data_IF_941242054619
#
_entry.id   IF_941242054619
#
_cell.length_a   1.000
_cell.length_b   1.000
_cell.length_c   1.000
_cell.angle_alpha   90.00
_cell.angle_beta   90.00
_cell.angle_gamma   90.00
#
_symmetry.space_group_name_H-M   'P 1'
#
loop_
_entity.id
_entity.type
_entity.pdbx_description
1 polymer ?
#
# COMPACT_ATOMS: atom_id res chain seq x y z
N UNK A 1 -18.14 -13.57 -12.06
CA UNK A 1 -17.25 -13.39 -11.10
C UNK A 1 -18.01 -12.71 -10.19
N UNK A 2 -18.59 -11.60 -10.42
CA UNK A 2 -19.89 -10.64 -9.55
C UNK A 2 -20.72 -10.26 -9.71
N UNK A 3 -21.46 -9.95 -8.91
CA UNK A 3 -22.94 -9.25 -8.93
C UNK A 3 -23.19 -8.25 -7.70
N UNK A 4 -23.97 -7.37 -7.95
CA UNK A 4 -24.07 -6.44 -7.67
C UNK A 4 -25.52 -6.57 -6.63
N UNK A 5 -25.50 -6.62 -5.35
CA UNK A 5 -26.37 -6.91 -4.13
C UNK A 5 -26.29 -5.75 -3.38
N UNK A 6 -27.36 -6.16 -2.33
CA UNK A 6 -27.68 -5.11 -1.36
C UNK A 6 -27.24 -6.05 0.27
N UNK A 7 -25.95 -5.18 0.53
CA UNK A 7 -25.27 -5.48 1.80
C UNK A 7 -25.73 -5.27 2.98
N UNK A 8 -26.14 -6.08 4.03
CA UNK A 8 -26.21 -5.30 5.03
C UNK A 8 -25.56 -4.20 6.07
N UNK A 9 -26.70 -3.52 5.78
CA UNK A 9 -25.80 -1.68 6.55
C UNK A 9 -24.63 -1.46 5.81
N UNK A 10 -24.28 -1.52 4.49
CA UNK A 10 -24.21 -0.61 3.57
C UNK A 10 -24.35 -0.70 2.43
N UNK A 11 -25.87 -0.49 2.44
CA UNK A 11 -26.44 -0.52 0.92
C UNK A 11 -26.46 -1.40 -0.04
N UNK A 12 -25.51 -0.75 -1.52
CA UNK A 12 -24.97 -1.75 -2.36
C UNK A 12 -23.88 -2.13 -2.02
N UNK A 13 -23.45 -3.38 -2.54
CA UNK A 13 -22.12 -3.51 -3.02
C UNK A 13 -21.83 -5.24 -4.01
N UNK A 14 -20.94 -4.84 -4.58
CA UNK A 14 -20.54 -6.19 -5.58
C UNK A 14 -19.92 -7.36 -4.40
N UNK A 15 -20.47 -8.81 -4.83
CA UNK A 15 -20.26 -10.21 -4.36
C UNK A 15 -19.33 -10.75 -5.34
N UNK A 16 -18.35 -11.85 -4.93
CA UNK A 16 -17.97 -12.77 -5.73
C UNK A 16 -18.74 -13.80 -5.97
N UNK A 17 -19.48 -13.79 -7.55
CA UNK A 17 -20.59 -14.88 -7.26
C UNK A 17 -19.61 -16.45 -8.25
N UNK A 18 -18.30 -16.54 -7.66
CA UNK A 18 -17.18 -17.12 -7.87
C UNK A 18 -15.55 -16.80 -7.64
N UNK A 19 -15.11 -17.94 -6.99
CA UNK A 19 -13.63 -17.71 -6.64
C UNK A 19 -12.71 -16.90 -7.47
N UNK A 20 -12.60 -15.66 -7.17
CA UNK A 20 -11.90 -14.82 -7.61
C UNK A 20 -9.89 -14.66 -7.32
N UNK A 21 -8.91 -15.63 -8.10
CA UNK A 21 -7.83 -15.76 -7.64
C UNK A 21 -6.83 -14.08 -7.74
N UNK A 22 -6.21 -14.16 -6.89
CA UNK A 22 -5.34 -12.79 -6.59
C UNK A 22 -4.74 -12.57 -7.87
N UNK A 23 -4.63 -11.20 -7.92
CA UNK A 23 -4.01 -10.89 -9.16
C UNK A 23 -5.21 -10.53 -10.49
N UNK A 24 -6.71 -10.76 -10.50
CA UNK A 24 -7.02 -10.89 -11.11
C UNK A 24 -7.78 -9.73 -11.53
N UNK A 25 -7.91 -8.89 -12.76
CA UNK A 25 -8.89 -7.43 -12.86
C UNK A 25 -10.17 -7.99 -12.59
N UNK A 26 -11.19 -7.38 -11.91
CA UNK A 26 -12.55 -7.65 -11.34
C UNK A 26 -13.45 -6.59 -11.92
N UNK A 27 -12.65 -5.44 -12.31
CA UNK A 27 -13.39 -4.40 -12.96
C UNK A 27 -12.15 -3.31 -14.01
N UNK A 28 -13.08 -3.37 -15.10
CA UNK A 28 -12.32 -2.61 -16.20
C UNK A 28 -13.29 -1.51 -17.11
N UNK A 29 -13.45 -0.18 -16.61
CA UNK A 29 -14.49 0.50 -16.51
C UNK A 29 -14.34 1.81 -16.90
N UNK A 30 -15.09 2.66 -18.05
CA UNK A 30 -14.71 3.56 -18.60
C UNK A 30 -15.81 4.44 -18.17
N UNK A 31 -15.59 6.08 -17.29
CA UNK A 31 -15.87 7.07 -16.72
C UNK A 31 -17.53 7.19 -17.32
N UNK A 32 -18.36 7.48 -16.33
CA UNK A 32 -19.50 7.83 -16.85
C UNK A 32 -19.45 9.74 -17.04
N UNK A 33 -18.75 10.25 -15.62
CA UNK A 33 -18.34 11.30 -15.24
C UNK A 33 -17.17 11.70 -15.12
N UNK A 34 -16.16 12.72 -15.80
CA UNK A 34 -14.99 13.24 -15.03
C UNK A 34 -15.29 14.46 -14.79
N UNK A 35 -14.77 14.87 -13.52
CA UNK A 35 -14.88 15.69 -12.76
C UNK A 35 -13.29 16.33 -12.51
N UNK A 36 -12.71 17.83 -13.51
CA UNK A 36 -11.41 18.06 -12.97
C UNK A 36 -11.39 18.99 -11.48
N UNK A 37 -10.67 18.39 -10.72
CA UNK A 37 -10.81 19.44 -9.31
C UNK A 37 -9.66 19.97 -9.49
N UNK A 38 -8.59 20.09 -10.09
CA UNK A 38 -7.18 20.76 -9.55
C UNK A 38 -7.89 22.24 -10.41
N UNK A 39 -7.21 23.48 -9.43
CA UNK A 39 -7.48 24.93 -9.26
C UNK A 39 -9.16 25.26 -9.30
N UNK A 40 -10.14 23.99 -8.91
CA UNK A 40 -11.16 24.95 -9.02
C UNK A 40 -11.78 25.38 -7.80
N UNK A 41 -12.42 26.41 -7.35
CA UNK A 41 -12.94 26.25 -6.04
C UNK A 41 -14.41 25.73 -5.98
N UNK A 42 -15.13 25.94 -4.92
CA UNK A 42 -15.97 25.38 -4.67
C UNK A 42 -17.03 25.35 -5.33
N UNK A 43 -17.78 26.85 -5.80
CA UNK A 43 -18.45 27.60 -6.57
C UNK A 43 -18.06 27.05 -8.06
N UNK A 44 -16.91 26.94 -8.48
CA UNK A 44 -17.20 26.72 -9.49
C UNK A 44 -16.88 25.13 -10.13
N UNK A 45 -16.60 24.63 -8.89
CA UNK A 45 -17.07 22.77 -9.49
C UNK A 45 -18.03 22.42 -9.15
N UNK A 46 -18.97 23.07 -8.05
CA UNK A 46 -20.57 22.93 -8.57
C UNK A 46 -21.15 22.91 -9.68
N UNK A 47 -20.44 24.35 -10.52
CA UNK A 47 -21.40 24.51 -11.68
C UNK A 47 -20.91 23.61 -12.79
N UNK A 48 -19.59 23.23 -12.72
CA UNK A 48 -18.98 22.28 -13.57
C UNK A 48 -19.47 20.45 -13.24
N UNK A 49 -19.70 20.44 -11.94
CA UNK A 49 -20.91 19.04 -11.76
C UNK A 49 -22.41 19.36 -12.10
N UNK A 50 -22.92 20.34 -11.85
CA UNK A 50 -24.19 20.59 -12.79
C UNK A 50 -24.41 20.40 -14.06
N UNK A 51 -23.35 21.31 -15.07
CA UNK A 51 -23.19 21.33 -16.49
C UNK A 51 -22.86 19.79 -16.79
N UNK A 52 -22.06 19.35 -16.28
CA UNK A 52 -21.62 17.80 -16.85
C UNK A 52 -22.15 16.65 -16.30
N UNK A 53 -23.22 16.83 -15.49
CA UNK A 53 -24.28 15.68 -15.14
C UNK A 53 -25.64 15.91 -15.93
N UNK A 54 -25.75 17.18 -16.41
CA UNK A 54 -26.98 17.46 -17.52
C UNK A 54 -26.85 16.98 -18.83
N UNK A 55 -25.37 16.76 -19.21
CA UNK A 55 -25.21 16.28 -20.36
C UNK A 55 -24.94 14.60 -20.66
N UNK A 56 -25.47 14.33 -19.68
CA UNK A 56 -25.99 12.46 -19.91
C UNK A 56 -26.90 12.32 -20.16
N UNK A 57 -27.12 11.15 -21.44
CA UNK A 57 -28.12 10.36 -21.49
C UNK A 57 -29.03 10.23 -20.50
N UNK A 58 -30.26 9.48 -20.08
CA UNK A 58 -30.76 8.98 -19.30
C UNK A 58 -30.54 7.91 -18.43
N UNK A 59 -30.32 6.89 -18.96
CA UNK A 59 -29.44 5.57 -18.20
C UNK A 59 -28.29 5.84 -18.00
N UNK A 60 -27.71 7.19 -18.25
CA UNK A 60 -26.49 7.37 -17.27
C UNK A 60 -26.36 8.32 -16.03
N UNK A 61 -27.77 9.32 -16.42
CA UNK A 61 -28.37 9.44 -14.97
C UNK A 61 -28.79 9.35 -14.36
N UNK A 62 -29.45 8.05 -14.15
CA UNK A 62 -30.70 7.20 -13.58
C UNK A 62 -29.15 6.80 -12.84
N UNK A 63 -28.08 6.01 -13.44
CA UNK A 63 -26.70 5.43 -12.65
C UNK A 63 -26.39 6.44 -11.40
N UNK A 64 -26.05 7.92 -12.01
CA UNK A 64 -25.53 8.33 -11.40
C UNK A 64 -26.39 8.95 -10.02
N UNK A 65 -27.73 9.06 -10.26
CA UNK A 65 -29.20 9.85 -9.86
C UNK A 65 -29.06 8.18 -8.31
N UNK A 66 -28.53 7.15 -8.92
CA UNK A 66 -29.09 5.69 -8.10
C UNK A 66 -27.68 5.53 -6.92
N UNK A 67 -26.32 6.65 -6.79
CA UNK A 67 -25.71 6.36 -6.22
C UNK A 67 -25.82 7.00 -4.66
N UNK A 68 -24.76 6.82 -3.69
CA UNK A 68 -25.38 7.40 -2.30
C UNK A 68 -25.15 9.12 -2.00
N UNK A 69 -25.88 9.00 -1.64
CA UNK A 69 -25.76 11.01 -1.29
C UNK A 69 -25.59 10.81 0.12
N UNK A 70 -24.17 11.15 0.47
CA UNK A 70 -24.47 11.63 2.32
C UNK A 70 -24.29 13.12 2.65
N UNK A 71 -24.69 13.45 1.81
CA UNK A 71 -24.59 15.43 1.85
C UNK A 71 -26.51 15.29 2.07
N UNK A 72 -26.66 16.78 2.77
CA UNK A 72 -28.19 17.10 2.57
C UNK A 72 -28.08 18.67 1.00
N UNK A 73 -29.14 18.61 0.57
CA UNK A 73 -28.95 19.35 -0.17
C UNK A 73 -30.66 19.81 -0.36
N UNK A 74 -30.39 21.20 -1.06
CA UNK A 74 -31.73 21.78 -0.89
C UNK A 74 -31.86 22.24 -2.55
N UNK A 75 -30.98 22.11 -3.63
CA UNK A 75 -30.90 22.24 -5.09
C UNK A 75 -30.26 21.08 -5.72
N UNK A 76 -30.75 21.04 -7.11
CA UNK A 76 -29.92 19.80 -7.80
C UNK A 76 -28.49 20.11 -8.24
N UNK A 77 -28.32 21.11 -7.72
CA UNK A 77 -26.79 21.28 -7.81
C UNK A 77 -25.94 20.63 -6.79
N UNK A 78 -26.46 20.90 -5.48
CA UNK A 78 -25.94 20.50 -4.33
C UNK A 78 -25.94 18.82 -4.51
N UNK A 79 -27.49 18.41 -4.92
CA UNK A 79 -27.44 17.14 -5.04
C UNK A 79 -26.19 16.43 -5.91
N UNK A 80 -26.20 16.75 -7.15
CA UNK A 80 -25.37 16.01 -8.07
C UNK A 80 -23.44 16.73 -7.17
N UNK A 81 -23.43 17.55 -6.55
CA UNK A 81 -22.10 18.03 -6.19
C UNK A 81 -21.70 16.40 -4.56
N UNK A 82 -23.08 16.46 -4.35
CA UNK A 82 -22.96 15.57 -3.24
C UNK A 82 -22.72 14.06 -3.25
N UNK A 83 -23.34 14.03 -4.88
CA UNK A 83 -23.10 12.46 -4.87
C UNK A 83 -21.45 12.31 -5.32
N UNK A 84 -21.24 13.24 -6.39
CA UNK A 84 -20.31 13.33 -6.78
C UNK A 84 -18.61 12.88 -5.65
N UNK A 85 -19.12 13.64 -4.61
CA UNK A 85 -18.36 13.97 -3.19
C UNK A 85 -18.27 12.75 -2.60
N UNK A 86 -19.25 12.23 -3.17
CA UNK A 86 -19.51 10.54 -2.02
C UNK A 86 -18.54 9.53 -2.51
N UNK A 87 -19.12 9.35 -3.98
CA UNK A 87 -18.65 8.52 -4.77
C UNK A 87 -17.54 8.19 -6.02
N UNK A 88 -17.14 9.90 -5.88
CA UNK A 88 -16.21 9.87 -6.95
C UNK A 88 -14.84 9.07 -6.54
N UNK A 89 -14.41 8.44 -7.65
CA UNK A 89 -13.13 7.65 -7.63
C UNK A 89 -11.85 8.20 -8.25
N UNK A 90 -10.53 8.32 -7.61
CA UNK A 90 -9.46 8.75 -8.60
C UNK A 90 -9.03 8.76 -10.00
N UNK A 91 -9.09 10.00 -10.68
CA UNK A 91 -8.78 9.65 -12.10
C UNK A 91 -7.96 10.47 -12.49
N UNK A 92 -7.02 10.37 -13.37
CA UNK A 92 -6.39 10.61 -14.38
C UNK A 92 -4.33 10.71 -13.67
N UNK A 93 -3.65 11.25 -14.08
CA UNK A 93 -2.22 10.56 -14.19
C UNK A 93 -1.63 10.98 -12.76
N UNK A 94 -2.42 12.30 -11.87
CA UNK A 94 -1.97 12.64 -10.55
C UNK A 94 -3.30 12.43 -9.83
N UNK A 95 -3.89 11.51 -10.30
CA UNK A 95 -5.55 10.99 -9.18
C UNK A 95 -5.85 12.24 -8.57
N UNK A 96 -5.78 13.73 -9.33
CA UNK A 96 -6.14 14.93 -8.39
C UNK A 96 -7.87 14.66 -8.79
N UNK A 97 -8.17 14.79 -10.23
CA UNK A 97 -9.30 14.45 -10.59
C UNK A 97 -10.52 13.72 -10.28
N UNK A 98 -11.81 13.86 -10.41
CA UNK A 98 -12.77 12.20 -9.69
C UNK A 98 -13.37 11.74 -11.27
N UNK A 99 -13.49 10.86 -10.85
CA UNK A 99 -14.72 10.03 -12.08
C UNK A 99 -15.99 8.89 -11.45
N UNK A 100 -16.72 9.06 -11.95
CA UNK A 100 -18.18 8.78 -11.62
C UNK A 100 -18.14 7.24 -12.72
N UNK A 101 -18.35 5.97 -11.94
CA UNK A 101 -18.09 4.55 -12.57
C UNK A 101 -19.81 4.34 -11.88
N UNK A 102 -19.85 2.90 -13.23
CA UNK A 102 -21.33 2.69 -13.07
C UNK A 102 -20.99 1.07 -11.74
N UNK A 103 -20.10 0.33 -11.80
CA UNK A 103 -19.95 -0.80 -10.73
C UNK A 103 -18.82 -0.07 -9.77
N UNK A 104 -18.09 0.60 -9.88
CA UNK A 104 -16.44 0.42 -9.29
C UNK A 104 -16.90 1.56 -8.03
N UNK A 105 -17.86 2.43 -8.54
CA UNK A 105 -18.23 3.37 -7.47
C UNK A 105 -19.26 2.58 -6.21
N UNK A 106 -19.83 1.43 -6.81
CA UNK A 106 -20.49 0.81 -5.75
C UNK A 106 -19.75 -0.34 -4.64
N UNK A 107 -18.46 -0.51 -4.88
CA UNK A 107 -17.86 -1.22 -4.09
C UNK A 107 -17.59 -0.67 -2.38
N UNK A 108 -17.64 -1.33 -1.76
CA UNK A 108 -17.71 -0.67 -0.11
C UNK A 108 -16.34 -0.86 0.52
N UNK A 109 -16.43 -0.33 1.03
CA UNK A 109 -14.98 0.02 2.05
C UNK A 109 -14.57 -0.92 2.95
N UNK A 110 -13.52 -1.46 2.97
CA UNK A 110 -12.73 -2.21 4.63
C UNK A 110 -11.47 -1.30 4.79
N UNK A 111 -10.98 -1.69 5.86
CA UNK A 111 -9.30 -1.16 6.28
C UNK A 111 -8.56 -1.90 6.21
N UNK A 112 -9.21 -3.36 5.94
CA UNK A 112 -8.34 -4.75 5.02
C UNK A 112 -8.92 -5.20 3.79
N UNK A 113 -8.70 -4.12 3.20
CA UNK A 113 -9.34 -3.94 1.82
C UNK A 113 -9.27 -5.91 0.89
N UNK A 114 -9.81 -6.49 0.21
CA UNK A 114 -9.39 -7.30 -0.44
C UNK A 114 -9.36 -6.96 -1.86
N UNK A 115 -9.31 -5.82 -2.59
CA UNK A 115 -8.96 -5.59 -3.89
C UNK A 115 -8.43 -3.74 -3.90
N UNK A 116 -7.93 -3.84 -4.92
CA UNK A 116 -7.32 -2.34 -4.81
C UNK A 116 -7.54 -1.63 -6.74
N UNK A 117 -8.38 -0.18 -6.38
CA UNK A 117 -8.56 0.42 -6.97
C UNK A 117 -7.69 1.31 -7.81
N UNK A 118 -7.34 1.43 -9.23
CA UNK A 118 -6.33 2.48 -9.91
C UNK A 118 -7.12 3.15 -11.01
N UNK A 119 -6.76 4.18 -11.33
CA UNK A 119 -7.15 4.53 -12.90
C UNK A 119 -5.92 3.65 -13.84
N UNK A 120 -5.68 3.20 -14.86
CA UNK A 120 -4.97 3.25 -15.53
C UNK A 120 -4.97 3.73 -16.81
N UNK A 121 -4.06 4.71 -16.83
CA UNK A 121 -3.73 5.48 -17.64
C UNK A 121 -3.93 5.10 -19.25
N UNK A 122 -2.87 3.96 -19.77
CA UNK A 122 -2.95 3.56 -21.49
C UNK A 122 -4.52 3.00 -21.17
N UNK A 123 -5.18 2.51 -20.88
CA UNK A 123 -6.79 2.44 -20.72
C UNK A 123 -7.42 3.62 -21.34
N UNK A 124 -7.13 4.58 -20.29
CA UNK A 124 -8.40 5.53 -19.58
C UNK A 124 -8.92 5.10 -19.21
N UNK A 125 -9.37 3.96 -18.25
CA UNK A 125 -10.12 3.12 -17.45
C UNK A 125 -9.86 2.89 -16.26
N UNK A 126 -11.15 2.72 -15.38
CA UNK A 126 -11.18 2.58 -13.81
C UNK A 126 -10.76 1.20 -13.77
N UNK A 127 -9.47 0.49 -12.83
CA UNK A 127 -9.45 -0.60 -12.85
C UNK A 127 -10.01 -1.18 -11.56
N UNK A 128 -9.80 -2.22 -11.27
CA UNK A 128 -9.75 -2.77 -9.92
C UNK A 128 -9.44 -4.27 -9.57
N UNK A 129 -8.08 -4.80 -9.17
CA UNK A 129 -7.65 -5.68 -9.30
C UNK A 129 -7.62 -6.72 -7.73
N UNK A 130 -8.04 -7.96 -7.55
CA UNK A 130 -8.06 -8.93 -6.52
C UNK A 130 -6.63 -8.53 -5.67
N UNK A 131 -6.44 -8.53 -4.63
CA UNK A 131 -5.50 -8.41 -3.74
C UNK A 131 -4.69 -9.83 -3.18
N UNK A 132 -5.46 -10.31 -3.05
CA UNK A 132 -5.84 -11.66 -2.70
C UNK A 132 -6.99 -12.93 -3.45
N UNK A 133 -7.11 -13.99 -3.18
CA UNK A 133 -7.94 -14.90 -3.60
C UNK A 133 -9.69 -14.63 -2.76
N UNK A 134 -10.64 -14.02 -3.32
CA UNK A 134 -11.76 -13.70 -2.77
C UNK A 134 -12.57 -15.21 -3.00
N UNK A 135 -12.81 -15.73 -2.25
CA UNK A 135 -14.04 -16.47 -1.98
C UNK A 135 -15.26 -16.22 -2.79
N UNK A 136 -16.11 -17.20 -3.15
CA UNK A 136 -17.46 -17.13 -3.50
C UNK A 136 -18.09 -16.83 -2.59
N UNK A 137 -19.29 -15.64 -2.77
CA UNK A 137 -19.64 -15.19 -1.72
C UNK A 137 -19.37 -13.96 -1.25
N UNK A 138 -17.87 -13.72 -0.78
CA UNK A 138 -17.16 -12.89 -0.54
C UNK A 138 -17.35 -11.34 -0.80
N UNK A 139 -17.56 -10.07 -0.40
CA UNK A 139 -17.84 -9.08 -0.69
C UNK A 139 -16.67 -8.85 -1.48
N UNK A 140 -16.39 -8.27 -2.13
CA UNK A 140 -15.42 -7.14 -2.65
C UNK A 140 -14.97 -5.75 -2.61
N UNK A 141 -14.21 -5.24 -1.75
CA UNK A 141 -13.74 -4.02 -0.71
C UNK A 141 -12.52 -3.20 -1.39
N UNK A 142 -12.39 -2.30 -1.07
CA UNK A 142 -11.71 -1.05 -1.76
C UNK A 142 -11.03 -0.35 -0.60
N UNK A 143 -10.33 0.07 -0.07
CA UNK A 143 -9.74 1.21 0.45
C UNK A 143 -10.00 2.74 0.32
N UNK A 144 -10.98 3.25 1.22
CA UNK A 144 -11.59 4.57 0.34
C UNK A 144 -10.67 5.87 0.98
N UNK A 145 -9.80 5.95 1.70
CA UNK A 145 -9.12 6.91 2.50
C UNK A 145 -7.97 6.92 2.04
N UNK A 146 -6.80 7.83 1.67
CA UNK A 146 -5.65 8.22 1.00
C UNK A 146 -4.55 7.23 1.72
N UNK A 147 -4.81 7.12 3.22
CA UNK A 147 -3.49 7.01 4.10
C UNK A 147 -3.95 6.06 4.59
N UNK A 148 -3.42 4.63 5.67
CA UNK A 148 -3.42 4.18 6.38
C UNK A 148 -2.66 4.65 7.27
N UNK A 149 -3.92 5.02 8.51
CA UNK A 149 -3.82 5.49 10.03
C UNK A 149 -4.42 4.89 10.80
N UNK A 150 -3.84 5.31 11.85
CA UNK A 150 -4.21 4.48 13.15
C UNK A 150 -5.95 4.44 12.95
N UNK A 151 -6.37 3.16 13.87
CA UNK A 151 -7.98 2.91 13.84
C UNK A 151 -8.44 4.19 14.27
N UNK A 152 -8.28 4.58 15.23
CA UNK A 152 -8.80 5.68 15.77
C UNK A 152 -9.02 6.72 14.55
N UNK A 153 -8.37 7.30 13.42
CA UNK A 153 -8.13 8.11 12.45
C UNK A 153 -9.09 7.43 11.69
N UNK A 154 -9.14 6.07 11.26
CA UNK A 154 -9.21 6.05 9.82
C UNK A 154 -11.15 5.84 10.49
N UNK A 155 -11.39 5.71 11.40
CA UNK A 155 -12.60 5.66 11.85
C UNK A 155 -13.42 7.21 12.16
N UNK A 156 -12.46 7.94 12.31
CA UNK A 156 -12.92 9.55 12.19
C UNK A 156 -13.15 10.13 11.14
N UNK A 157 -12.50 9.70 10.17
CA UNK A 157 -12.23 10.23 8.88
C UNK A 157 -13.63 9.71 7.98
N UNK A 158 -13.82 8.34 8.26
CA UNK A 158 -15.42 7.44 7.63
C UNK A 158 -16.01 8.06 7.68
N UNK A 159 -15.80 8.37 9.92
CA UNK A 159 -17.28 9.11 9.98
C UNK A 159 -17.78 10.37 9.53
N UNK A 160 -16.76 11.08 9.14
CA UNK A 160 -16.94 13.00 9.30
C UNK A 160 -17.04 12.74 7.45
N UNK A 161 -16.86 11.56 6.54
CA UNK A 161 -16.65 11.63 5.39
C UNK A 161 -17.72 10.77 4.85
N UNK A 162 -17.63 10.01 5.21
CA UNK A 162 -19.21 9.17 4.63
C UNK A 162 -20.14 8.57 5.28
N UNK A 163 -20.36 8.91 6.69
CA UNK A 163 -21.14 8.69 7.71
C UNK A 163 -21.23 7.30 8.29
N UNK A 164 -20.43 6.52 8.43
CA UNK A 164 -20.31 5.29 8.99
C UNK A 164 -19.10 5.22 9.81
N UNK A 165 -19.63 3.80 10.70
CA UNK A 165 -18.56 3.15 11.93
C UNK A 165 -17.92 1.66 10.91
N UNK A 166 -16.96 1.96 10.71
CA UNK A 166 -16.38 0.59 10.18
C UNK A 166 -16.43 -0.39 11.18
N UNK A 167 -16.69 -1.70 10.14
CA UNK A 167 -16.95 -2.98 11.19
C UNK A 167 -15.54 -4.11 10.99
N UNK A 168 -15.02 -3.57 9.54
CA UNK A 168 -14.01 -4.62 8.86
C UNK A 168 -13.21 -5.69 10.10
N UNK A 169 -12.64 -6.62 9.27
CA UNK A 169 -11.67 -8.08 10.41
C UNK A 169 -10.88 -7.18 11.30
N UNK A 170 -10.25 -5.62 10.19
CA UNK A 170 -9.22 -4.82 11.04
C UNK A 170 -9.39 -4.00 12.34
N UNK A 171 -11.09 -3.20 11.89
CA UNK A 171 -11.46 -2.51 12.92
C UNK A 171 -12.28 -3.74 14.17
N UNK A 172 -11.92 -4.46 13.55
CA UNK A 172 -12.79 -5.42 14.57
C UNK A 172 -11.75 -6.51 15.63
N UNK A 173 -10.26 -5.95 15.62
CA UNK A 173 -9.62 -6.53 16.53
C UNK A 173 -9.78 -6.09 17.62
N UNK A 174 -9.59 -6.63 19.27
CA UNK A 174 -9.28 -6.40 20.14
C UNK A 174 -8.09 -5.20 20.17
N UNK A 175 -8.45 -4.72 21.60
CA UNK A 175 -7.94 -3.78 21.96
C UNK A 175 -5.91 -3.62 21.64
N UNK A 176 -5.28 -5.22 22.25
CA UNK A 176 -4.13 -4.93 21.76
C UNK A 176 -3.67 -5.13 20.50
N UNK A 177 -4.22 -6.17 19.66
CA UNK A 177 -4.17 -6.34 18.42
C UNK A 177 -3.89 -5.16 17.60
N UNK A 178 -5.32 -3.98 17.47
CA UNK A 178 -5.26 -2.97 17.26
C UNK A 178 -3.59 -2.10 17.51
N UNK A 179 -3.53 -2.01 18.44
CA UNK A 179 -2.74 -1.29 19.05
C UNK A 179 -1.39 -1.51 18.10
N UNK A 180 -1.25 -2.40 18.08
CA UNK A 180 -0.32 -3.64 17.44
C UNK A 180 -0.01 -3.38 16.21
N UNK A 181 -1.18 -2.84 15.16
CA UNK A 181 -1.44 -2.97 14.19
C UNK A 181 -1.01 -1.15 13.97
N UNK A 182 -1.88 -0.02 14.85
CA UNK A 182 -1.52 1.13 14.70
C UNK A 182 -0.10 1.29 15.09
N UNK A 183 0.55 1.02 15.81
CA UNK A 183 2.13 1.11 15.74
C UNK A 183 2.86 0.57 14.35
N UNK A 184 2.59 -0.52 13.61
CA UNK A 184 2.90 -1.54 12.34
C UNK A 184 2.79 0.12 11.29
N UNK A 185 1.23 0.60 11.58
CA UNK A 185 1.16 1.76 10.22
C UNK A 185 1.66 3.06 10.25
N UNK A 186 1.87 2.99 11.82
CA UNK A 186 2.72 4.28 12.30
C UNK A 186 4.23 4.43 11.67
N UNK A 187 4.56 3.00 11.79
CA UNK A 187 6.03 2.87 11.52
C UNK A 187 6.18 3.07 9.94
N UNK A 188 5.33 2.65 9.36
CA UNK A 188 5.27 2.76 7.92
C UNK A 188 4.98 4.07 7.64
N UNK A 189 4.44 5.04 7.54
CA UNK A 189 4.39 6.72 8.09
C UNK A 189 5.61 7.12 7.90
N UNK A 190 6.34 6.60 9.10
CA UNK A 190 7.18 7.13 9.72
C UNK A 190 8.45 6.73 8.66
N UNK A 191 8.46 5.69 8.21
CA UNK A 191 9.37 5.36 7.46
C UNK A 191 9.44 6.00 5.64
N UNK A 192 8.54 5.97 6.08
CA UNK A 192 7.60 6.30 4.24
C UNK A 192 8.39 7.98 4.06
N UNK A 193 8.25 9.03 5.16
CA UNK A 193 8.25 10.17 5.52
C UNK A 193 10.11 10.29 5.53
N UNK A 194 10.98 9.39 6.21
CA UNK A 194 12.37 9.52 6.20
C UNK A 194 12.76 9.17 4.37
N UNK A 195 12.07 8.40 4.27
CA UNK A 195 12.64 7.83 3.07
C UNK A 195 12.56 9.24 2.12
N UNK A 196 11.36 9.88 2.03
CA UNK A 196 10.83 10.90 0.91
C UNK A 196 11.88 12.51 1.10
N UNK A 197 11.87 12.44 2.50
CA UNK A 197 12.90 13.74 3.08
C UNK A 197 13.83 13.90 2.95
N UNK A 198 14.83 12.40 2.91
CA UNK A 198 16.26 12.24 3.16
C UNK A 198 16.36 12.31 1.51
N UNK A 199 15.76 11.85 0.36
CA UNK A 199 16.26 12.25 -0.95
C UNK A 199 17.66 11.64 -1.52
N UNK A 200 17.87 12.14 -2.34
CA UNK A 200 18.56 11.74 -3.43
C UNK A 200 20.51 11.92 -2.33
N UNK A 201 20.49 12.92 -1.34
CA UNK A 201 21.33 13.31 -0.70
C UNK A 201 21.74 12.29 0.51
N UNK A 202 20.44 11.96 0.82
CA UNK A 202 20.78 10.59 2.01
C UNK A 202 20.89 9.75 1.37
N UNK A 203 20.33 8.98 0.09
CA UNK A 203 20.87 7.93 -0.34
C UNK A 203 22.17 8.06 -0.59
N UNK A 204 22.80 9.18 -1.29
CA UNK A 204 24.15 8.77 -1.84
C UNK A 204 25.46 9.34 -0.05
N UNK A 205 24.46 9.79 0.76
CA UNK A 205 25.72 10.20 2.43
C UNK A 205 25.20 8.81 3.00
N UNK A 206 24.46 8.25 3.53
CA UNK A 206 23.82 7.59 4.13
C UNK A 206 23.28 6.08 3.58
N UNK A 207 23.50 5.62 2.54
CA UNK A 207 22.25 4.94 2.18
C UNK A 207 22.49 3.62 2.66
N UNK A 208 23.56 2.86 3.41
CA UNK A 208 22.59 1.56 3.98
C UNK A 208 21.61 2.07 5.00
N UNK A 209 21.34 3.12 5.94
CA UNK A 209 20.18 3.41 6.35
C UNK A 209 19.27 3.66 6.00
N UNK A 210 18.90 4.19 4.33
CA UNK A 210 17.97 4.43 3.79
C UNK A 210 17.56 2.84 3.04
N UNK A 211 18.64 1.92 3.11
CA UNK A 211 17.71 0.19 2.63
C UNK A 211 17.59 0.41 3.65
N UNK A 212 17.99 0.24 5.17
CA UNK A 212 17.56 -0.05 6.32
C UNK A 212 16.03 0.12 6.87
N UNK A 213 15.78 1.74 6.22
CA UNK A 213 14.44 1.92 6.38
C UNK A 213 13.18 1.71 5.61
N UNK A 214 13.81 1.48 4.13
CA UNK A 214 13.25 0.47 2.74
C UNK A 214 13.08 -1.06 3.37
N UNK A 215 13.63 -1.48 3.89
CA UNK A 215 13.77 -2.82 4.62
C UNK A 215 12.66 -3.09 5.75
N UNK A 216 12.83 -2.11 6.96
CA UNK A 216 11.85 -2.21 7.73
C UNK A 216 10.43 -1.79 7.20
N UNK A 217 10.29 -1.23 6.47
CA UNK A 217 8.83 -0.66 5.98
C UNK A 217 8.34 -1.47 5.09
N UNK A 218 9.28 -2.26 3.90
CA UNK A 218 8.29 -3.59 3.66
C UNK A 218 8.13 -4.56 4.54
N UNK A 219 9.22 -4.87 5.42
CA UNK A 219 8.59 -5.90 6.42
C UNK A 219 7.69 -5.63 7.38
N UNK A 220 7.45 -4.32 7.44
CA UNK A 220 6.01 -3.43 8.14
C UNK A 220 4.84 -4.23 6.90
N UNK A 221 4.80 -4.26 5.65
CA UNK A 221 3.88 -4.07 4.91
C UNK A 221 3.62 -5.84 4.60
N UNK A 222 4.68 -6.92 4.92
CA UNK A 222 4.13 -7.93 4.48
C UNK A 222 3.63 -8.55 5.69
N UNK A 223 3.68 -7.78 7.03
CA UNK A 223 2.75 -8.42 8.82
C UNK A 223 1.44 -7.53 8.07
N UNK A 224 1.09 -6.35 7.54
CA UNK A 224 0.34 -5.98 7.66
C UNK A 224 -0.86 -7.19 6.51
N UNK A 225 -0.78 -7.30 5.73
CA UNK A 225 -1.34 -8.09 4.66
C UNK A 225 -1.00 -8.05 3.32
N UNK A 226 -1.30 -9.39 2.65
CA UNK A 226 -0.83 -9.21 1.40
C UNK A 226 -1.16 -8.12 0.55
N UNK A 227 -0.43 -7.25 -0.12
CA UNK A 227 -1.09 -6.32 -1.18
C UNK A 227 -1.27 -5.30 -0.89
N UNK A 228 -0.79 -4.65 0.08
CA UNK A 228 -0.87 -2.97 0.31
C UNK A 228 -0.18 -2.37 -1.14
N UNK A 229 -0.77 -1.54 -1.60
CA UNK A 229 -0.36 -0.76 -2.95
C UNK A 229 1.41 -0.19 -2.74
N UNK A 230 1.51 0.09 -1.39
CA UNK A 230 2.39 1.10 -0.92
C UNK A 230 3.91 0.10 -1.27
N UNK A 231 3.82 -1.23 -1.17
CA UNK A 231 5.07 -2.36 -1.20
C UNK A 231 5.55 -2.74 -2.01
N UNK A 232 5.10 -2.26 -3.57
CA UNK A 232 5.54 -2.26 -4.99
C UNK A 232 6.42 -0.79 -4.82
N UNK A 233 6.15 0.19 -4.34
CA UNK A 233 6.49 1.34 -4.35
C UNK A 233 8.19 1.31 -3.66
N UNK A 234 7.81 0.61 -1.89
CA UNK A 234 8.76 0.52 -1.43
C UNK A 234 10.22 -0.85 -2.02
N UNK A 235 9.84 -1.76 -2.80
CA UNK A 235 10.96 -2.45 -3.18
C UNK A 235 11.53 -1.13 -4.38
N UNK A 236 10.61 -0.74 -5.58
CA UNK A 236 11.27 0.44 -6.12
C UNK A 236 12.09 1.54 -5.75
N UNK A 237 11.75 1.94 -4.48
CA UNK A 237 12.63 2.94 -3.66
C UNK A 237 14.44 1.89 -3.64
N UNK A 238 14.27 0.62 -2.61
CA UNK A 238 14.94 0.02 -2.47
C UNK A 238 16.11 -0.38 -3.90
N UNK A 239 15.10 -0.54 -5.02
CA UNK A 239 16.03 -0.86 -6.34
C UNK A 239 16.65 0.22 -6.56
N UNK A 240 16.19 1.88 -6.57
CA UNK A 240 17.02 2.94 -7.22
C UNK A 240 17.75 3.41 -5.93
N UNK A 241 17.60 2.84 -4.61
CA UNK A 241 19.13 3.21 -3.75
C UNK A 241 20.23 2.13 -4.32
N UNK A 242 19.86 0.74 -4.11
CA UNK A 242 20.78 -0.07 -4.84
C UNK A 242 21.72 0.59 -5.78
N UNK A 243 21.13 0.55 -6.55
CA UNK A 243 21.45 1.00 -8.12
C UNK A 243 22.66 2.05 -8.65
N UNK A 244 21.75 3.17 -7.40
CA UNK A 244 22.26 4.55 -7.22
C UNK A 244 23.76 4.08 -7.03
N UNK A 245 24.15 3.07 -6.44
CA UNK A 245 25.88 2.67 -5.61
C UNK A 245 26.32 1.56 -6.30
N UNK A 246 25.93 1.26 -7.88
CA UNK A 246 26.14 0.49 -8.62
C UNK A 246 26.19 -0.86 -8.28
N UNK A 247 24.92 -1.58 -7.17
CA UNK A 247 24.74 -2.66 -6.94
C UNK A 247 23.58 -3.73 -7.62
N UNK A 248 24.13 -3.95 -8.93
CA UNK A 248 23.25 -4.08 -10.15
C UNK A 248 22.59 -5.86 -10.18
N UNK A 249 23.09 -6.35 -8.88
CA UNK A 249 22.33 -7.30 -8.46
C UNK A 249 21.65 -7.35 -7.62
N UNK A 250 20.93 -6.31 -6.31
CA UNK A 250 20.15 -6.14 -5.87
C UNK A 250 19.25 -5.62 -6.19
N UNK A 251 19.86 -4.15 -7.06
CA UNK A 251 18.58 -3.65 -8.04
C UNK A 251 17.98 -4.26 -8.81
N UNK A 252 18.21 -5.75 -9.72
CA UNK A 252 17.36 -6.31 -10.49
C UNK A 252 16.44 -6.92 -9.56
N UNK A 253 16.84 -7.51 -8.57
CA UNK A 253 15.88 -8.26 -7.70
C UNK A 253 14.70 -7.66 -7.15
N UNK A 254 15.25 -6.19 -6.64
CA UNK A 254 14.21 -5.66 -6.08
C UNK A 254 13.19 -4.73 -7.22
N UNK A 255 14.03 -4.37 -8.21
CA UNK A 255 13.11 -4.03 -9.42
C UNK A 255 11.79 -5.17 -10.01
N UNK A 256 12.47 -6.29 -9.48
CA UNK A 256 11.84 -7.49 -10.27
C UNK A 256 10.66 -7.49 -9.52
N UNK A 257 10.97 -7.47 -7.69
CA UNK A 257 9.34 -7.65 -7.16
C UNK A 257 8.81 -6.30 -7.33
N UNK A 258 9.03 -5.01 -7.54
CA UNK A 258 8.32 -3.91 -7.40
C UNK A 258 7.23 -4.50 -8.67
N UNK A 259 7.89 -5.04 -10.25
CA UNK A 259 7.48 -4.91 -11.21
C UNK A 259 6.13 -6.09 -10.82
N UNK A 260 6.71 -7.08 -10.29
CA UNK A 260 5.91 -8.12 -10.29
C UNK A 260 4.31 -7.77 -8.89
N UNK A 261 4.66 -6.75 -8.03
CA UNK A 261 3.45 -6.43 -7.16
C UNK A 261 2.48 -5.20 -8.44
N UNK A 262 3.01 -4.59 -9.09
CA UNK A 262 2.06 -3.68 -9.95
C UNK A 262 1.99 -4.34 -10.92
N UNK A 263 2.18 -5.24 -11.70
CA UNK A 263 1.29 -6.55 -12.32
C UNK A 263 0.64 -7.01 -11.67
N UNK A 264 0.43 -7.67 -10.62
CA UNK A 264 -0.29 -8.08 -9.92
C UNK A 264 -1.76 -6.88 -9.00
N UNK A 265 -1.27 -5.78 -9.01
CA UNK A 265 -1.98 -4.65 -8.20
C UNK A 265 -2.85 -4.11 -9.44
N UNK A 266 -1.93 -3.67 -10.41
CA UNK A 266 -2.82 -2.21 -11.73
C UNK A 266 -2.51 -3.16 -12.93
N UNK A 267 -2.25 -4.45 -13.36
CA UNK A 267 -1.62 -5.08 -14.59
C UNK A 267 -0.90 -4.79 -15.03
N UNK A 268 -0.81 -5.85 -16.11
CA UNK A 268 1.21 -5.30 -16.73
C UNK A 268 0.94 -4.44 -17.88
N UNK A 269 -0.05 -3.69 -17.80
CA UNK A 269 -0.67 -2.59 -19.09
C UNK A 269 -1.01 -1.24 -18.31
N UNK A 270 -0.05 -1.16 -16.96
CA UNK A 270 -0.24 -0.53 -15.99
C UNK A 270 1.27 0.67 -16.49
N UNK A 271 0.95 1.77 -16.42
CA UNK A 271 1.97 3.16 -16.54
C UNK A 271 3.98 2.49 -15.84
N UNK A 272 3.59 2.02 -14.50
CA UNK A 272 4.58 1.83 -13.47
C UNK A 272 5.49 0.49 -14.55
N UNK A 273 4.42 -0.27 -14.64
CA UNK A 273 5.24 -1.82 -15.24
C UNK A 273 6.06 -1.28 -16.69
N UNK A 274 5.26 -0.76 -17.39
CA UNK A 274 5.23 -0.39 -19.05
C UNK A 274 6.96 0.39 -19.12
N UNK A 275 7.07 1.65 -17.67
CA UNK A 275 7.79 2.28 -18.00
C UNK A 275 9.20 1.53 -17.29
N UNK A 276 9.00 1.11 -16.09
CA UNK A 276 10.46 0.44 -15.34
C UNK A 276 10.44 -1.30 -15.95
N UNK A 277 9.63 -1.82 -16.34
CA UNK A 277 10.27 -3.18 -17.42
C UNK A 277 11.60 -3.44 -17.48
N UNK A 278 11.79 -2.54 -18.28
CA UNK A 278 13.41 -2.86 -18.91
C UNK A 278 14.78 -2.51 -17.58
N UNK A 279 14.43 -1.72 -16.53
CA UNK A 279 14.95 -2.07 -15.33
C UNK A 279 15.00 -3.26 -14.55
N UNK A 280 14.16 -3.66 -14.35
CA UNK A 280 13.71 -4.85 -13.86
C UNK A 280 14.74 -6.25 -14.85
N UNK A 281 15.51 -5.89 -16.10
CA UNK A 281 15.97 -6.46 -17.42
C UNK A 281 17.53 -6.41 -16.96
N UNK A 282 17.67 -4.49 -17.22
CA UNK A 282 19.02 -4.04 -16.90
C UNK A 282 18.98 -3.20 -15.97
N UNK A 283 19.40 -3.15 -15.18
CA UNK A 283 19.50 -2.32 -13.69
C UNK A 283 20.49 -1.09 -14.07
N UNK A 284 21.43 -1.11 -15.02
CA UNK A 284 22.45 -0.39 -15.45
C UNK A 284 21.55 0.52 -16.44
N UNK A 285 20.94 0.81 -16.92
CA UNK A 285 19.97 1.71 -17.39
C UNK A 285 19.33 2.73 -17.02
N UNK A 286 19.30 2.82 -15.44
CA UNK A 286 18.96 3.55 -14.46
C UNK A 286 19.96 5.36 -14.70
N UNK A 287 19.20 6.29 -15.03
CA UNK A 287 19.60 7.47 -14.78
C UNK A 287 20.80 7.41 -13.41
N UNK A 288 20.00 6.83 -12.27
CA UNK A 288 20.67 6.92 -11.43
C UNK A 288 22.23 5.85 -11.26
N UNK A 289 22.42 5.25 -12.21
CA UNK A 289 23.58 4.49 -11.85
C UNK A 289 24.64 5.21 -12.38
N UNK A 290 25.86 4.62 -11.39
CA UNK A 290 27.15 5.33 -11.58
C UNK A 290 27.01 6.84 -10.77
N UNK A 291 26.04 7.43 -10.44
CA UNK A 291 26.26 8.33 -9.56
C UNK A 291 27.21 7.89 -7.68
N UNK A 292 27.45 6.72 -7.09
CA UNK A 292 28.35 6.08 -6.86
C UNK A 292 28.73 4.55 -7.22
N UNK A 293 29.72 4.16 -6.75
CA UNK A 293 30.10 2.76 -7.06
C UNK A 293 30.70 1.62 -5.80
N UNK A 294 30.04 2.56 -4.64
CA UNK A 294 30.55 1.99 -3.26
C UNK A 294 30.30 0.69 -3.50
N UNK A 295 28.91 0.34 -3.83
CA UNK A 295 28.42 -1.60 -3.54
C UNK A 295 28.53 -2.20 -5.29
N UNK A 296 29.28 -1.87 -5.94
CA UNK A 296 29.80 -2.58 -7.39
C UNK A 296 29.43 -3.81 -7.37
N UNK A 297 28.24 -4.36 -8.22
CA UNK A 297 27.87 -5.64 -8.72
C UNK A 297 27.66 -5.67 -10.11
N UNK A 298 27.59 -6.81 -10.57
CA UNK A 298 27.35 -7.61 -12.24
C UNK A 298 25.74 -7.74 -11.97
N UNK A 299 24.74 -7.78 -13.01
CA UNK A 299 23.92 -8.47 -12.54
C UNK A 299 23.87 -9.59 -12.70
N UNK A 300 24.91 -10.47 -12.59
CA UNK A 300 25.10 -11.86 -12.45
C UNK A 300 25.34 -12.08 -11.13
N UNK A 301 25.82 -11.13 -10.20
CA UNK A 301 26.43 -12.00 -9.19
C UNK A 301 25.24 -11.65 -7.92
N UNK A 302 24.28 -12.67 -8.17
CA UNK A 302 23.22 -12.75 -7.29
C UNK A 302 24.06 -14.27 -6.59
N UNK A 303 23.89 -14.37 -5.59
CA UNK A 303 24.74 -15.19 -5.03
C UNK A 303 23.28 -16.98 -5.15
N UNK A 304 24.35 -17.78 -5.56
CA UNK A 304 23.40 -19.09 -6.02
C UNK A 304 23.44 -19.92 -4.59
N UNK A 305 22.70 -20.79 -4.24
CA UNK A 305 22.43 -22.35 -3.02
C UNK A 305 22.36 -21.27 -1.66
N UNK A 306 22.22 -20.38 -1.50
CA UNK A 306 22.19 -19.49 0.14
C UNK A 306 20.92 -20.08 0.61
N UNK A 307 20.62 -20.29 1.58
CA UNK A 307 19.58 -20.68 2.55
C UNK A 307 18.86 -18.76 2.53
N UNK A 308 16.86 -19.06 2.62
CA UNK A 308 15.99 -18.50 2.53
C UNK A 308 16.84 -16.96 3.77
N UNK A 309 16.95 -17.28 4.49
CA UNK A 309 17.36 -16.26 5.56
C UNK A 309 18.47 -15.40 5.02
N UNK A 310 19.59 -16.22 4.90
CA UNK A 310 20.79 -15.98 4.62
C UNK A 310 21.26 -14.97 3.25
N UNK A 311 19.65 -15.58 2.40
CA UNK A 311 19.98 -14.78 1.01
C UNK A 311 19.36 -13.29 1.22
N UNK A 312 18.09 -13.14 2.21
CA UNK A 312 17.66 -12.17 2.90
C UNK A 312 18.50 -10.75 3.23
N UNK A 313 19.01 -11.91 4.14
CA UNK A 313 20.26 -11.26 4.68
C UNK A 313 21.50 -10.65 4.03
N UNK A 314 21.77 -11.48 2.97
CA UNK A 314 22.46 -10.69 1.56
C UNK A 314 21.80 -9.60 1.01
N UNK A 315 20.88 -9.50 0.80
CA UNK A 315 19.75 -8.84 -0.41
C UNK A 315 19.68 -7.43 0.31
N UNK A 316 19.45 -7.47 1.83
CA UNK A 316 19.34 -6.45 2.92
C UNK A 316 20.45 -5.94 3.11
N UNK A 317 21.43 -6.19 2.98
CA UNK A 317 22.98 -5.90 3.56
C UNK A 317 22.70 -5.99 4.65
N UNK A 318 21.72 -6.92 5.86
CA UNK A 318 22.22 -7.09 6.77
C UNK A 318 23.37 -7.49 7.42
N UNK A 319 23.82 -6.93 8.29
CA UNK A 319 25.14 -8.11 9.14
C UNK A 319 24.60 -9.25 9.43
N UNK A 320 25.35 -10.16 8.93
CA UNK A 320 25.13 -12.06 9.24
C UNK A 320 24.97 -11.49 11.14
N UNK A 321 24.09 -12.24 11.11
CA UNK A 321 23.73 -12.37 12.91
C UNK A 321 24.71 -13.50 13.15
N UNK A 322 25.71 -13.01 13.99
CA UNK A 322 26.90 -13.88 14.35
C UNK A 322 26.60 -14.50 15.68
N UNK A 323 25.53 -15.66 15.17
CA UNK A 323 24.69 -16.45 16.39
C UNK A 323 25.92 -16.74 17.00
N UNK A 324 27.19 -17.41 16.77
CA UNK A 324 28.39 -17.55 17.43
C UNK A 324 28.95 -16.88 18.49
N UNK A 325 28.44 -15.18 18.15
CA UNK A 325 28.62 -14.29 19.78
C UNK A 325 27.50 -14.37 20.99
N UNK A 326 26.59 -15.01 20.51
CA UNK A 326 25.88 -15.27 21.64
C UNK A 326 25.59 -16.20 22.52
N UNK A 327 26.37 -18.10 21.57
CA UNK A 327 26.67 -18.70 22.17
C UNK A 327 27.89 -18.69 23.36
N UNK A 328 28.90 -18.22 22.94
CA UNK A 328 30.19 -17.47 23.76
C UNK A 328 29.69 -16.86 24.99
N UNK A 329 28.92 -15.67 24.65
CA UNK A 329 28.33 -14.68 25.99
C UNK A 329 27.15 -15.53 26.39
N UNK A 330 26.42 -17.12 26.17
CA UNK A 330 25.70 -17.70 26.80
C UNK A 330 26.81 -18.64 27.85
N UNK A 331 27.90 -19.13 27.69
CA UNK A 331 28.90 -19.73 28.07
C UNK A 331 29.50 -19.11 29.30
N UNK A 332 29.88 -18.07 28.69
CA UNK A 332 30.51 -17.11 30.13
C UNK A 332 29.61 -16.51 31.05
N UNK A 333 28.74 -16.55 30.65
CA UNK A 333 27.46 -16.54 31.63
C UNK A 333 27.19 -17.67 32.84
N UNK A 334 27.48 -19.17 32.15
CA UNK A 334 27.12 -20.38 33.01
C UNK A 334 28.17 -19.99 33.75
N UNK A 335 29.84 -19.55 33.16
CA UNK A 335 30.73 -20.00 34.32
C UNK A 335 31.34 -18.84 35.13
N UNK A 336 30.42 -17.61 34.73
CA UNK A 336 30.55 -16.65 36.20
C UNK A 336 29.25 -17.18 37.25
N UNK A 337 28.52 -18.14 37.21
CA UNK A 337 27.26 -18.35 37.65
C UNK A 337 27.63 -19.12 38.84
N UNK A 338 28.77 -20.09 38.12
CA UNK A 338 29.17 -21.04 39.03
C UNK A 338 30.78 -20.79 40.02
N UNK A 339 31.15 -19.50 39.79
CA UNK A 339 31.83 -18.87 40.50
C UNK A 339 31.21 -18.02 41.84
N UNK A 340 30.05 -18.56 42.08
CA UNK A 340 29.08 -17.26 43.13
C UNK A 340 28.30 -18.33 43.73
N UNK A 341 28.65 -19.70 43.91
CA UNK A 341 28.14 -20.99 44.85
C UNK A 341 28.54 -21.88 45.50
N UNK A 342 29.84 -21.46 45.51
CA UNK A 342 30.91 -22.04 46.62
C UNK A 342 31.97 -20.91 47.30
N UNK A 343 31.17 -20.40 48.27
CA UNK A 343 31.60 -19.53 49.98
C UNK A 343 30.78 -19.27 50.51
N UNK A 344 29.96 -20.13 51.17
CA UNK A 344 29.42 -20.23 52.31
C UNK A 344 29.67 -19.48 53.68
N UNK A 345 28.27 -18.49 54.09
CA UNK A 345 28.42 -18.23 55.30
C UNK A 345 29.65 -17.58 56.62
N UNK A 346 29.58 -16.78 56.70
CA UNK A 346 29.52 -16.62 58.13
C UNK A 346 28.93 -14.75 58.66
N UNK A 347 28.01 -15.36 59.55
CA UNK A 347 27.32 -14.47 60.14
C UNK A 347 27.70 -12.69 60.93
N UNK A 348 27.34 -11.94 61.06
CA UNK A 348 26.85 -11.23 62.65
C UNK A 348 25.78 -10.07 62.34
N UNK A 349 24.89 -9.80 63.46
CA UNK A 349 24.07 -8.82 63.89
C UNK A 349 24.22 -7.89 64.21
N UNK A 350 23.33 -6.79 64.64
CA UNK A 350 23.15 -5.54 65.18
C UNK A 350 22.64 -4.72 64.39
N UNK A 351 21.86 -3.53 64.24
CA UNK A 351 21.18 -3.07 65.70
C UNK A 351 20.33 -2.08 65.24
#
# INVERSE_FOLDING_TARGET
MYALQDVPGKGKGLVATEMIPNGTRILCEKPILWIPYKGLKSKEMESVVLRKTQALDDAQLDIVLSLRNVHEFNSVSEQYAGIIRTNGLPIGEDGSDAGIFEHACRINHACSNNAQKSWNENLKRHTVHALRDIQQGEEITIFYLRTLESRSRRQADLKAKFLFTCSCSLCALGRKESRESDVRLGAILRLESLISQGGLEAILTSPLQMLRYSDEQIRCYEQHGPGDAGLARAFFDAAQMVITHGDLARGRIFARKAISEWERTAGNDCMEVIHHRKLSEDPSRSELYGLSMKWKTGVSDTPTGLQPNAFEDWLWRRKATNKKRNAKAHDKKKHIQTLFTEKGETNVLFG
#
